data_IF_064389535932
#
_entry.id   IF_064389535932
#
_cell.length_a   1.000
_cell.length_b   1.000
_cell.length_c   1.000
_cell.angle_alpha   90.00
_cell.angle_beta   90.00
_cell.angle_gamma   90.00
#
_symmetry.space_group_name_H-M   'P 1'
#
loop_
_entity.id
_entity.type
_entity.pdbx_description
1 polymer ?
#
# COMPACT_ATOMS: atom_id res chain seq x y z
N UNK A 1 13.54 -1.13 68.44
CA UNK A 1 12.84 -0.11 67.61
C UNK A 1 13.36 -0.01 66.06
N UNK A 2 14.48 -0.10 66.08
CA UNK A 2 15.60 0.04 64.72
C UNK A 2 15.16 -1.07 63.09
N UNK A 3 14.42 -2.28 63.52
CA UNK A 3 14.25 -3.08 62.69
C UNK A 3 12.70 -3.03 61.86
N UNK A 4 11.60 -2.29 62.67
CA UNK A 4 10.77 -2.35 62.39
C UNK A 4 10.65 -0.72 61.54
N UNK A 5 11.34 0.23 61.67
CA UNK A 5 11.71 0.84 60.65
C UNK A 5 12.60 0.91 59.76
N UNK A 6 14.02 0.30 59.58
CA UNK A 6 14.04 -0.28 58.17
C UNK A 6 13.26 -1.12 57.30
N UNK A 7 12.53 -1.98 57.82
CA UNK A 7 11.31 -3.07 57.13
C UNK A 7 10.31 -1.93 56.34
N UNK A 8 9.91 -0.78 57.04
CA UNK A 8 9.05 0.71 56.41
C UNK A 8 9.72 0.96 55.48
N UNK A 9 11.03 1.67 55.48
CA UNK A 9 11.56 2.33 54.99
C UNK A 9 12.11 1.11 53.11
N UNK A 10 12.58 -0.09 53.99
CA UNK A 10 12.86 -1.05 52.68
C UNK A 10 11.62 -1.13 51.62
N UNK A 11 10.04 -1.32 52.49
CA UNK A 11 8.89 -1.53 51.60
C UNK A 11 8.24 -0.23 50.75
N UNK A 12 8.82 0.85 51.23
CA UNK A 12 8.56 2.21 50.45
C UNK A 12 9.45 2.21 49.19
N UNK A 13 11.03 1.92 49.27
CA UNK A 13 11.70 2.39 47.85
C UNK A 13 11.53 0.66 47.25
N UNK A 14 11.21 -0.16 47.54
CA UNK A 14 10.97 -1.30 46.32
C UNK A 14 9.19 -0.78 45.63
N UNK A 15 7.95 0.05 45.84
CA UNK A 15 7.34 0.65 45.55
C UNK A 15 7.48 1.36 44.59
N UNK A 16 8.40 2.37 45.09
CA UNK A 16 8.82 3.51 43.74
C UNK A 16 9.35 3.12 42.76
N UNK A 17 9.81 1.51 42.40
CA UNK A 17 11.05 0.90 40.99
C UNK A 17 9.75 0.72 39.81
N UNK A 18 8.88 0.59 40.39
CA UNK A 18 7.92 0.60 39.30
C UNK A 18 7.28 1.11 38.07
N UNK A 19 7.63 2.42 37.93
CA UNK A 19 8.08 3.35 36.80
C UNK A 19 8.73 3.65 35.88
N UNK A 20 9.82 2.61 35.60
CA UNK A 20 10.45 2.53 34.29
C UNK A 20 9.32 1.78 33.18
N UNK A 21 8.38 2.91 33.22
CA UNK A 21 7.07 2.82 31.83
C UNK A 21 8.58 3.04 30.64
N UNK A 22 8.73 2.08 29.71
CA UNK A 22 9.62 2.60 28.81
C UNK A 22 8.43 3.61 27.74
N UNK A 23 8.83 4.58 27.65
CA UNK A 23 8.27 5.47 26.96
C UNK A 23 9.09 5.04 25.87
N UNK A 24 8.16 4.17 24.92
CA UNK A 24 9.10 3.98 23.59
C UNK A 24 8.90 4.78 22.41
N UNK A 25 9.85 6.38 22.52
CA UNK A 25 9.33 7.50 21.62
C UNK A 25 9.50 6.69 20.60
N UNK A 26 8.71 6.99 19.41
CA UNK A 26 8.76 6.66 18.41
C UNK A 26 9.45 7.98 17.54
N UNK A 27 10.70 8.09 17.14
CA UNK A 27 11.39 9.20 16.60
C UNK A 27 10.58 9.11 15.59
N UNK A 28 9.20 10.61 15.62
CA UNK A 28 9.12 10.71 13.82
C UNK A 28 10.15 11.40 13.33
N UNK A 29 10.80 10.62 12.77
CA UNK A 29 11.75 10.98 11.57
C UNK A 29 10.97 11.84 10.53
N UNK A 30 10.60 12.94 11.01
CA UNK A 30 10.59 13.72 9.22
C UNK A 30 11.10 13.69 8.47
N UNK A 31 11.43 12.66 8.03
CA UNK A 31 12.38 12.79 6.59
C UNK A 31 11.06 12.87 6.04
N UNK A 32 11.31 13.97 4.59
CA UNK A 32 10.36 14.53 3.99
C UNK A 32 9.40 13.77 3.49
N UNK A 33 8.30 13.30 4.19
CA UNK A 33 7.50 12.30 3.19
C UNK A 33 7.65 13.26 1.81
N UNK A 34 7.81 12.67 0.53
CA UNK A 34 7.99 12.10 -0.39
C UNK A 34 6.48 11.89 -0.25
N UNK A 35 5.44 12.59 -0.39
CA UNK A 35 4.00 11.97 -0.78
C UNK A 35 3.93 10.96 -2.08
N UNK A 36 3.40 10.12 -1.93
CA UNK A 36 3.44 8.71 -2.69
C UNK A 36 3.08 9.71 -4.53
N UNK A 37 3.57 10.71 -4.69
CA UNK A 37 3.20 11.57 -5.75
C UNK A 37 3.58 10.46 -7.23
N UNK A 38 2.84 10.16 -7.53
CA UNK A 38 2.60 9.48 -9.00
C UNK A 38 3.73 10.76 -9.72
N UNK A 39 4.24 9.32 -10.54
CA UNK A 39 5.20 10.35 -11.25
C UNK A 39 4.50 10.38 -13.03
N UNK A 40 4.51 12.09 -13.76
CA UNK A 40 3.52 12.14 -14.32
C UNK A 40 3.70 11.87 -15.69
N UNK A 41 5.15 11.33 -16.26
CA UNK A 41 5.56 10.48 -17.20
C UNK A 41 4.87 9.52 -17.62
N UNK A 42 4.47 8.56 -16.38
CA UNK A 42 3.80 7.21 -16.77
C UNK A 42 2.88 7.22 -17.58
N UNK A 43 3.02 6.40 -18.85
CA UNK A 43 2.35 6.45 -19.79
C UNK A 43 1.33 5.08 -20.39
N UNK A 44 0.26 5.49 -21.09
CA UNK A 44 -0.41 3.89 -21.18
C UNK A 44 0.54 3.19 -22.22
N UNK A 45 1.06 4.10 -23.22
CA UNK A 45 1.34 2.74 -24.39
C UNK A 45 2.79 2.40 -24.00
N UNK A 46 3.58 2.67 -23.02
CA UNK A 46 4.86 2.21 -23.00
C UNK A 46 4.75 1.44 -21.78
N UNK A 47 4.01 1.89 -20.52
CA UNK A 47 4.08 1.40 -19.12
C UNK A 47 2.75 0.11 -18.54
N UNK A 48 1.34 0.46 -19.29
CA UNK A 48 0.16 -0.23 -18.41
C UNK A 48 -0.25 -1.06 -19.54
N UNK A 49 0.21 -0.90 -20.93
CA UNK A 49 -0.90 -1.54 -22.19
C UNK A 49 0.36 -3.08 -22.10
N UNK A 50 1.34 -3.15 -21.85
CA UNK A 50 2.21 -4.53 -21.88
C UNK A 50 1.46 -5.02 -20.67
N UNK A 51 1.13 -4.50 -19.28
CA UNK A 51 0.80 -4.71 -18.39
C UNK A 51 -0.88 -5.40 -18.55
N UNK A 52 -1.36 -4.93 -18.88
CA UNK A 52 -2.79 -5.49 -19.33
C UNK A 52 -2.76 -6.47 -20.02
N UNK A 53 -2.06 -6.25 -21.15
CA UNK A 53 -2.20 -7.67 -22.85
C UNK A 53 -1.76 -8.73 -21.91
N UNK A 54 -0.34 -8.60 -21.07
CA UNK A 54 -0.11 -9.92 -20.37
C UNK A 54 -0.66 -10.68 -19.19
N UNK A 55 -1.48 -9.76 -18.79
CA UNK A 55 -1.91 -10.32 -17.15
C UNK A 55 -3.45 -10.37 -17.10
N UNK A 56 -4.08 -9.73 -18.35
CA UNK A 56 -5.86 -9.69 -18.21
C UNK A 56 -6.18 -10.18 -19.16
N UNK A 57 -6.02 -9.71 -20.68
CA UNK A 57 -6.41 -10.39 -22.07
C UNK A 57 -6.82 -11.81 -21.96
N UNK A 58 -6.29 -12.45 -21.54
CA UNK A 58 -6.30 -14.00 -21.56
C UNK A 58 -7.75 -14.40 -20.89
N UNK A 59 -8.37 -13.86 -19.73
CA UNK A 59 -9.83 -13.66 -19.58
C UNK A 59 -10.67 -12.62 -19.82
N UNK A 60 -9.77 -11.09 -20.19
CA UNK A 60 -10.99 -9.65 -20.10
C UNK A 60 -10.89 -9.55 -21.88
N UNK A 61 -10.40 -10.39 -22.54
CA UNK A 61 -10.28 -10.65 -23.79
C UNK A 61 -11.90 -10.40 -25.17
N UNK A 62 -12.76 -10.37 -24.02
CA UNK A 62 -14.05 -9.93 -24.85
C UNK A 62 -14.97 -11.36 -25.13
N UNK A 63 -13.97 -12.20 -23.70
CA UNK A 63 -15.17 -13.91 -23.29
C UNK A 63 -15.55 -13.21 -22.15
N UNK A 64 -14.96 -12.75 -21.41
CA UNK A 64 -15.27 -12.16 -20.20
C UNK A 64 -15.64 -10.59 -19.32
N UNK A 65 -16.60 -9.97 -19.31
CA UNK A 65 -16.77 -8.77 -19.31
C UNK A 65 -15.70 -8.02 -18.48
N UNK A 66 -15.36 -7.07 -17.52
CA UNK A 66 -14.99 -5.96 -19.34
C UNK A 66 -14.15 -7.14 -20.18
N UNK A 67 -14.29 -6.42 -21.27
CA UNK A 67 -13.17 -6.86 -22.67
C UNK A 67 -11.96 -5.51 -22.58
N UNK A 68 -11.16 -5.87 -22.49
CA UNK A 68 -9.89 -4.53 -22.14
C UNK A 68 -8.83 -4.81 -23.07
N UNK A 69 -9.07 -5.20 -24.46
CA UNK A 69 -8.45 -5.01 -25.67
C UNK A 69 -8.59 -3.34 -26.03
N UNK A 70 -9.02 -2.81 -25.88
CA UNK A 70 -9.04 -1.38 -26.40
C UNK A 70 -8.44 -0.61 -25.36
N UNK A 71 -8.07 0.69 -25.45
CA UNK A 71 -7.68 1.91 -24.47
C UNK A 71 -9.01 2.56 -23.99
N UNK A 72 -10.03 2.54 -25.23
CA UNK A 72 -11.42 3.03 -24.32
C UNK A 72 -12.07 2.23 -23.50
N UNK A 73 -11.57 0.98 -23.36
CA UNK A 73 -12.66 0.18 -22.41
C UNK A 73 -11.74 0.21 -21.42
N UNK A 74 -9.96 0.11 -21.26
CA UNK A 74 -9.30 -0.39 -20.45
C UNK A 74 -9.95 1.39 -19.49
N UNK A 75 -9.64 2.38 -20.37
CA UNK A 75 -9.60 3.81 -19.55
C UNK A 75 -10.95 3.31 -18.95
N UNK A 76 -12.20 3.35 -19.20
CA UNK A 76 -13.73 3.48 -19.01
C UNK A 76 -13.55 2.33 -17.84
N UNK A 77 -12.72 1.29 -17.86
CA UNK A 77 -13.02 0.62 -16.32
C UNK A 77 -11.88 0.83 -15.65
N UNK A 78 -10.98 1.78 -15.86
CA UNK A 78 -9.97 1.90 -14.74
C UNK A 78 -9.47 1.35 -13.56
N UNK A 79 -11.11 2.30 -12.79
CA UNK A 79 -11.43 2.64 -11.61
C UNK A 79 -11.43 1.17 -11.03
N UNK A 80 -12.57 0.44 -11.64
CA UNK A 80 -12.77 -0.89 -11.53
C UNK A 80 -11.28 -2.28 -11.37
N UNK A 81 -10.59 -1.94 -12.27
CA UNK A 81 -8.96 -2.46 -12.63
C UNK A 81 -8.62 -2.05 -11.62
N UNK A 82 -8.33 -0.98 -11.13
CA UNK A 82 -7.43 -0.60 -9.77
C UNK A 82 -7.79 -0.97 -8.70
N UNK A 83 -9.07 -1.30 -7.98
CA UNK A 83 -9.70 -2.10 -6.88
C UNK A 83 -9.09 -3.79 -7.21
N UNK A 84 -9.56 -4.03 -8.23
CA UNK A 84 -9.22 -5.78 -7.97
C UNK A 84 -7.51 -5.64 -8.16
N UNK A 85 -6.83 -5.24 -8.43
CA UNK A 85 -5.95 -5.48 -8.51
C UNK A 85 -4.89 -4.89 -7.36
N UNK A 86 -5.31 -3.89 -6.64
CA UNK A 86 -4.93 -3.49 -5.43
C UNK A 86 -5.31 -4.48 -4.11
N UNK A 87 -6.68 -4.71 -4.25
CA UNK A 87 -7.16 -5.64 -3.46
C UNK A 87 -6.81 -7.57 -3.76
N UNK A 88 -6.13 -7.21 -4.65
CA UNK A 88 -5.22 -8.46 -5.36
C UNK A 88 -6.59 -9.73 -5.54
N UNK A 89 -7.63 -9.28 -5.93
CA UNK A 89 -8.86 -10.72 -6.42
C UNK A 89 -7.86 -10.78 -8.12
N UNK A 90 -7.51 -9.97 -8.48
CA UNK A 90 -7.14 -10.10 -9.96
C UNK A 90 -5.62 -10.13 -10.11
N UNK A 91 -5.37 -10.85 -11.48
CA UNK A 91 -5.57 -12.27 -11.82
C UNK A 91 -6.13 -13.10 -11.23
N UNK A 92 -6.88 -13.99 -11.59
CA UNK A 92 -6.84 -15.22 -11.12
C UNK A 92 -6.26 -16.09 -11.24
N UNK A 93 -5.56 -16.60 -10.01
CA UNK A 93 -4.13 -17.64 -9.68
C UNK A 93 -2.90 -16.95 -10.04
N UNK A 94 -2.88 -15.97 -10.43
CA UNK A 94 -1.74 -15.08 -10.26
C UNK A 94 -1.89 -14.04 -9.09
N UNK A 95 -0.49 -12.69 -9.17
CA UNK A 95 -0.93 -11.58 -8.77
C UNK A 95 -0.04 -11.13 -10.12
N UNK A 96 -0.29 -9.41 -10.10
CA UNK A 96 0.45 -8.31 -9.92
C UNK A 96 1.94 -8.23 -9.34
N UNK A 97 3.05 -7.69 -9.44
CA UNK A 97 3.72 -7.22 -9.11
C UNK A 97 3.55 -5.91 -7.92
N UNK A 98 4.19 -5.49 -7.09
CA UNK A 98 3.43 -4.49 -6.61
C UNK A 98 4.30 -3.06 -7.53
N UNK A 99 4.79 -3.03 -7.53
CA UNK A 99 5.44 -2.00 -9.02
C UNK A 99 4.59 -2.17 -9.85
N UNK A 100 4.05 -3.61 -10.58
CA UNK A 100 2.69 -2.97 -11.51
C UNK A 100 1.47 -2.54 -10.99
N UNK A 101 1.36 -3.17 -10.11
CA UNK A 101 0.02 -2.33 -9.27
C UNK A 101 0.43 -0.78 -9.30
N UNK A 102 1.14 -0.37 -8.92
CA UNK A 102 2.14 0.98 -8.56
C UNK A 102 1.67 1.09 -9.79
N UNK A 103 2.22 1.08 -10.80
CA UNK A 103 2.08 1.52 -12.07
C UNK A 103 0.86 2.14 -12.23
N UNK A 104 -0.26 1.46 -12.03
CA UNK A 104 -1.65 1.18 -12.67
C UNK A 104 -2.32 1.93 -11.94
N UNK A 105 -2.30 2.25 -10.86
CA UNK A 105 -2.65 2.84 -9.26
C UNK A 105 -2.57 4.71 -9.93
N UNK A 106 -0.80 4.49 -10.74
CA UNK A 106 -0.79 5.85 -10.93
C UNK A 106 -1.22 6.52 -11.90
N UNK A 107 -1.31 5.82 -13.03
CA UNK A 107 -1.29 6.41 -14.17
C UNK A 107 -2.91 6.70 -14.45
N UNK A 108 -4.24 6.21 -13.27
CA UNK A 108 -5.39 6.31 -13.11
C UNK A 108 -4.98 7.68 -12.43
N UNK A 109 -4.37 7.95 -10.94
CA UNK A 109 -4.52 8.99 -10.83
C UNK A 109 -4.07 10.09 -11.67
N UNK A 110 -3.24 9.97 -12.49
CA UNK A 110 -2.62 10.91 -13.64
C UNK A 110 -3.50 10.71 -14.42
N UNK A 111 -4.89 10.80 -14.51
CA UNK A 111 -6.24 10.60 -15.34
C UNK A 111 -5.95 10.03 -16.49
N UNK A 112 -5.57 8.53 -16.34
CA UNK A 112 -5.64 7.36 -17.06
C UNK A 112 -5.28 7.90 -18.46
N UNK A 113 -4.49 8.51 -19.18
CA UNK A 113 -4.09 9.35 -20.00
C UNK A 113 -3.79 8.38 -21.79
N UNK A 114 -4.81 8.23 -22.38
CA UNK A 114 -3.88 7.77 -24.06
C UNK A 114 -2.36 8.61 -24.11
N UNK A 115 -1.17 8.00 -23.52
CA UNK A 115 -0.34 8.88 -23.98
C UNK A 115 1.10 7.94 -24.70
#
# INVERSE_FOLDING_TARGET
>A
MNDLLKIKNILIITIGITFLSCERNVEEESGIISEELCDPAISFSTDIKSIIDNNCISCHGGNQAPDLRTYENISANSERVRTQVVNRTMPLGGSLSNDQIELIRCWIENGALNN
#
